data_IF_547218199065
#
_entry.id   IF_547218199065
#
_cell.length_a   1.000
_cell.length_b   1.000
_cell.length_c   1.000
_cell.angle_alpha   90.00
_cell.angle_beta   90.00
_cell.angle_gamma   90.00
#
_symmetry.space_group_name_H-M   'P 1'
#
loop_
_entity.id
_entity.type
_entity.pdbx_description
1 polymer ?
#
# COMPACT_ATOMS: atom_id res chain seq x y z
N UNK A 1 31.10 32.81 14.41
CA UNK A 1 31.00 33.13 13.08
C UNK A 1 31.15 31.28 12.63
N UNK A 2 30.34 30.67 11.80
CA UNK A 2 29.29 31.15 11.25
C UNK A 2 28.83 29.97 10.44
N UNK A 3 27.39 29.72 11.02
CA UNK A 3 26.00 28.80 10.17
C UNK A 3 26.67 29.09 8.95
N UNK A 4 26.59 27.84 8.00
CA UNK A 4 25.95 27.71 6.80
C UNK A 4 25.10 26.53 6.67
N UNK A 5 24.02 26.25 6.37
CA UNK A 5 23.15 25.23 5.96
C UNK A 5 23.35 25.27 4.28
N UNK A 6 22.90 24.00 3.97
CA UNK A 6 22.37 23.62 2.89
C UNK A 6 20.75 23.31 3.47
N UNK A 7 19.64 24.06 3.28
CA UNK A 7 17.96 23.15 2.98
C UNK A 7 17.74 22.50 1.74
N UNK A 8 17.10 21.92 1.15
CA UNK A 8 16.40 21.25 0.56
C UNK A 8 15.96 19.65 0.96
N UNK A 9 15.04 19.24 1.78
CA UNK A 9 13.22 19.56 1.64
C UNK A 9 13.76 18.06 1.11
N UNK A 10 12.48 17.00 2.18
CA UNK A 10 11.39 16.22 1.55
C UNK A 10 11.58 14.93 2.35
N UNK A 11 11.01 14.68 3.25
CA UNK A 11 10.72 13.42 3.84
C UNK A 11 12.01 12.48 4.40
N UNK A 12 12.46 12.51 5.53
CA UNK A 12 12.76 11.17 6.17
C UNK A 12 11.16 10.58 6.46
N UNK A 13 10.73 9.89 5.49
CA UNK A 13 9.50 9.48 4.83
C UNK A 13 9.46 8.19 6.38
N UNK A 14 8.75 9.05 7.29
CA UNK A 14 8.02 7.78 8.23
C UNK A 14 7.64 6.59 8.06
N UNK A 15 8.16 5.82 8.33
CA UNK A 15 8.14 4.20 7.70
C UNK A 15 6.72 3.60 8.21
N UNK A 16 5.83 4.27 8.46
CA UNK A 16 4.43 4.60 9.48
C UNK A 16 3.49 4.26 9.12
N UNK A 17 3.60 5.47 8.00
CA UNK A 17 2.76 6.07 7.61
C UNK A 17 1.69 6.04 6.39
N UNK A 18 2.41 5.01 5.34
CA UNK A 18 1.47 4.34 4.01
C UNK A 18 0.70 3.53 4.28
N UNK A 19 -0.86 4.52 4.05
CA UNK A 19 -2.08 3.85 3.88
C UNK A 19 -2.52 3.11 2.76
N UNK A 20 -1.84 3.83 1.43
CA UNK A 20 -2.10 3.54 0.24
C UNK A 20 -0.75 3.01 -0.66
N UNK A 21 -1.55 2.36 -1.73
CA UNK A 21 -0.34 2.03 -3.12
C UNK A 21 -0.77 2.11 -4.67
N UNK A 22 -1.11 3.30 -4.73
CA UNK A 22 -1.23 3.54 -6.19
C UNK A 22 -0.21 3.24 -7.51
N UNK A 23 0.88 2.93 -6.96
CA UNK A 23 2.10 2.31 -7.64
C UNK A 23 1.78 0.43 -7.78
N UNK A 24 1.13 -0.20 -7.21
CA UNK A 24 1.13 -1.42 -7.50
C UNK A 24 -0.01 -1.75 -8.19
N UNK A 25 -1.40 -0.43 -9.12
CA UNK A 25 -1.75 -0.51 -10.01
C UNK A 25 -1.28 -1.13 -11.23
N UNK A 26 -2.54 -2.37 -11.69
CA UNK A 26 -1.24 -3.21 -13.29
C UNK A 26 -0.31 -4.01 -12.81
N UNK A 27 0.16 -3.90 -11.52
CA UNK A 27 0.93 -5.37 -11.30
C UNK A 27 0.32 -6.85 -11.13
N UNK A 28 0.82 -7.68 -10.91
CA UNK A 28 0.52 -9.04 -10.89
C UNK A 28 0.50 -9.06 -9.20
N UNK A 29 -0.70 -9.70 -8.68
CA UNK A 29 -1.10 -9.42 -7.14
C UNK A 29 0.06 -10.19 -5.83
N UNK A 30 0.61 -10.82 -6.48
CA UNK A 30 1.66 -11.75 -5.67
C UNK A 30 2.94 -10.23 -5.78
N UNK A 31 3.11 -10.03 -7.00
CA UNK A 31 3.91 -8.90 -6.69
C UNK A 31 3.30 -7.69 -5.79
N UNK A 32 2.38 -7.17 -5.98
CA UNK A 32 1.84 -6.05 -5.21
C UNK A 32 2.06 -6.48 -3.55
N UNK A 33 1.62 -8.22 -3.29
CA UNK A 33 1.54 -8.27 -2.32
C UNK A 33 3.30 -8.01 -1.49
N UNK A 34 3.91 -8.77 -1.93
CA UNK A 34 5.63 -8.38 -1.81
C UNK A 34 6.11 -7.08 -1.44
N UNK A 35 5.44 -5.88 -2.28
CA UNK A 35 5.64 -5.01 -2.12
C UNK A 35 4.85 -3.82 -0.44
N UNK A 36 3.42 -4.39 -0.46
CA UNK A 36 2.62 -3.77 0.39
C UNK A 36 3.79 -4.55 1.90
N UNK A 37 4.07 -5.76 1.78
CA UNK A 37 4.64 -6.83 3.20
C UNK A 37 5.60 -5.69 3.31
N UNK A 38 6.62 -5.66 2.37
CA UNK A 38 7.90 -4.66 2.40
C UNK A 38 7.76 -3.29 3.16
N UNK A 39 6.79 -2.51 2.40
CA UNK A 39 6.99 -1.20 2.92
C UNK A 39 5.82 -1.29 4.58
N UNK A 40 4.87 -2.28 4.55
CA UNK A 40 4.22 -2.56 5.77
C UNK A 40 3.97 -3.84 6.39
N UNK A 41 5.15 -4.51 6.80
CA UNK A 41 4.82 -5.45 7.69
C UNK A 41 3.96 -6.31 8.46
N UNK A 42 3.39 -5.05 9.08
CA UNK A 42 2.58 -5.04 10.10
C UNK A 42 1.15 -5.06 9.72
N UNK A 43 0.44 -4.87 8.26
CA UNK A 43 -0.46 -5.19 8.04
C UNK A 43 -0.51 -6.82 7.26
N UNK A 44 -1.87 -7.18 6.85
CA UNK A 44 -2.35 -8.55 6.79
C UNK A 44 -2.92 -7.95 5.39
N UNK A 45 -2.07 -8.38 3.87
CA UNK A 45 -2.64 -8.49 2.72
C UNK A 45 -3.96 -9.44 2.59
N UNK A 46 -5.10 -8.64 2.20
CA UNK A 46 -6.60 -9.24 1.66
C UNK A 46 -6.51 -9.39 0.27
N UNK A 47 -7.03 -10.79 -0.35
CA UNK A 47 -6.94 -10.44 -1.91
C UNK A 47 -8.65 -10.72 -1.92
N UNK A 48 -9.10 -9.77 -2.82
CA UNK A 48 -10.33 -9.72 -3.28
C UNK A 48 -10.54 -10.14 -4.59
N UNK A 49 -11.35 -11.15 -5.11
CA UNK A 49 -11.71 -11.09 -6.86
C UNK A 49 -12.54 -10.46 -7.12
N UNK A 50 -13.12 -9.67 -7.98
CA UNK A 50 -14.78 -9.32 -8.88
C UNK A 50 -14.89 -8.58 -7.81
N UNK A 51 -14.79 -7.04 -7.15
CA UNK A 51 -15.29 -6.71 -6.24
C UNK A 51 -16.29 -7.33 -5.71
N UNK A 52 -15.59 -7.88 -4.78
CA UNK A 52 -16.57 -8.87 -3.27
C UNK A 52 -17.34 -7.50 -2.56
N UNK A 53 -18.40 -7.97 -1.92
CA UNK A 53 -18.87 -7.24 -1.00
C UNK A 53 -17.56 -6.89 0.33
N UNK A 54 -17.16 -5.37 0.54
CA UNK A 54 -16.05 -4.89 1.60
C UNK A 54 -16.48 -5.79 2.62
N UNK A 55 -15.02 -6.10 3.19
CA UNK A 55 -15.83 -6.88 4.70
C UNK A 55 -16.22 -6.35 5.39
N UNK A 56 -16.96 -6.80 6.89
CA UNK A 56 -17.35 -5.88 7.73
C UNK A 56 -16.46 -4.92 8.55
N UNK A 57 -16.28 -3.98 8.65
CA UNK A 57 -15.44 -3.40 9.90
C UNK A 57 -14.28 -2.74 9.38
N UNK A 58 -14.12 -1.70 9.37
CA UNK A 58 -12.50 -0.91 8.94
C UNK A 58 -11.20 -1.51 9.66
N UNK A 59 -10.37 -2.41 9.29
CA UNK A 59 -9.47 -2.94 9.54
C UNK A 59 -8.02 -2.28 9.51
N UNK A 60 -7.68 -0.79 10.54
CA UNK A 60 -6.66 -0.31 10.11
C UNK A 60 -5.09 -1.23 9.79
N UNK A 61 -4.97 -2.23 9.97
CA UNK A 61 -3.70 -3.12 9.86
C UNK A 61 -4.51 -4.37 9.02
N UNK A 62 -5.01 -4.37 7.74
CA UNK A 62 -5.43 -4.83 6.72
C UNK A 62 -5.37 -3.90 5.66
N UNK A 63 -5.11 -4.72 4.20
CA UNK A 63 -4.75 -3.58 3.56
C UNK A 63 -5.45 -4.72 2.06
N UNK A 64 -6.55 -4.17 1.91
CA UNK A 64 -7.20 -4.94 0.30
C UNK A 64 -7.02 -4.80 -1.26
N UNK A 65 -6.36 -5.72 -1.70
CA UNK A 65 -6.22 -5.20 -2.87
C UNK A 65 -7.05 -6.18 -3.83
N UNK A 66 -7.48 -5.36 -4.80
CA UNK A 66 -8.49 -6.00 -5.66
C UNK A 66 -7.88 -6.34 -6.91
N UNK A 67 -8.02 -7.51 -7.78
CA UNK A 67 -7.80 -7.46 -9.06
C UNK A 67 -8.84 -7.92 -9.59
N UNK A 68 -7.89 -8.52 -11.12
CA UNK A 68 -9.08 -8.82 -12.24
C UNK A 68 -9.04 -10.84 -12.49
N UNK A 69 -9.57 -11.60 -13.07
CA UNK A 69 -9.22 -12.91 -13.59
C UNK A 69 -7.88 -12.94 -14.06
N UNK A 70 -7.11 -11.99 -14.43
CA UNK A 70 -5.99 -12.14 -14.82
C UNK A 70 -4.76 -12.63 -13.48
N UNK A 71 -5.25 -11.82 -12.38
CA UNK A 71 -4.87 -12.01 -11.03
C UNK A 71 -3.62 -10.30 -11.51
N UNK A 72 -3.97 -9.57 -11.80
CA UNK A 72 -3.47 -8.10 -12.00
C UNK A 72 -4.30 -7.56 -10.80
N UNK A 73 -4.25 -6.45 -10.35
CA UNK A 73 -4.37 -5.11 -9.59
C UNK A 73 -4.76 -4.25 -10.37
N UNK A 74 -6.37 -4.02 -9.96
CA UNK A 74 -6.83 -2.81 -11.10
C UNK A 74 -7.01 -1.75 -9.82
N UNK A 75 -7.18 -1.87 -8.69
CA UNK A 75 -7.57 -0.78 -7.81
C UNK A 75 -6.33 -0.17 -6.99
N UNK A 76 -6.83 0.26 -6.48
CA UNK A 76 -5.27 0.98 -5.42
C UNK A 76 -5.53 0.40 -4.45
N UNK A 77 -4.51 -0.14 -4.12
CA UNK A 77 -5.19 -1.18 -2.72
C UNK A 77 -4.78 -0.25 -1.38
N UNK A 78 -5.79 -0.33 -0.20
CA UNK A 78 -5.47 0.80 0.62
C UNK A 78 -5.52 -0.03 2.24
N UNK A 79 -5.29 1.07 3.12
CA UNK A 79 -5.76 0.26 4.37
C UNK A 79 -7.53 0.11 4.57
N UNK A 80 -7.87 -0.78 4.86
CA UNK A 80 -9.03 -1.08 5.40
C UNK A 80 -10.13 -2.53 5.58
#
# INVERSE_FOLDING_TARGET
MGRAEPVGAGGGGDETGKTSWPEVVGWSVQRAAARINGDRPDVSVTLMYSNPPWPPGHNPWRVVVISNEAGVVVKTPVIG
#
